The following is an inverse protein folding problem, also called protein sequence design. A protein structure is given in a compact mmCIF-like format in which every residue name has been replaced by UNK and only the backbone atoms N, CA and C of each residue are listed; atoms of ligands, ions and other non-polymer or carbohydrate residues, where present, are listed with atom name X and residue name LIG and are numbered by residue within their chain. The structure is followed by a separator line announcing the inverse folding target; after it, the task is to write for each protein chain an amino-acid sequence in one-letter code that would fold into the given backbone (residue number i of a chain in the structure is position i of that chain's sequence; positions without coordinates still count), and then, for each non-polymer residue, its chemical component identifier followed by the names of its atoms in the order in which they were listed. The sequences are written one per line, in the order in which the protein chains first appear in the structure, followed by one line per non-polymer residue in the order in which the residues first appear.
data_IF_395963372399
#
_entry.id   IF_395963372399
#
_cell.length_a   1.000
_cell.length_b   1.000
_cell.length_c   1.000
_cell.angle_alpha   90.00
_cell.angle_beta   90.00
_cell.angle_gamma   90.00
#
_symmetry.space_group_name_H-M   'P 1'
#
loop_
_entity.id
_entity.type
_entity.pdbx_description
1 polymer ?
#
# COMPACT_ATOMS: atom_id res chain seq x y z
N UNK A 1 -16.17 10.92 -21.12
CA UNK A 1 -14.84 11.30 -20.74
C UNK A 1 -14.35 10.62 -19.29
N UNK A 2 -14.94 10.20 -18.62
CA UNK A 2 -14.92 9.37 -16.84
C UNK A 2 -14.81 7.67 -16.73
N UNK A 3 -15.07 6.75 -18.12
CA UNK A 3 -15.80 5.65 -17.94
C UNK A 3 -14.89 4.81 -17.23
N UNK A 4 -13.65 4.99 -17.43
CA UNK A 4 -12.20 4.74 -16.19
C UNK A 4 -12.49 4.79 -14.97
N UNK A 5 -12.85 6.24 -14.29
CA UNK A 5 -12.96 6.72 -13.46
C UNK A 5 -14.24 5.75 -12.56
N UNK A 6 -15.39 5.86 -13.18
CA UNK A 6 -16.36 5.28 -12.77
C UNK A 6 -16.37 3.59 -11.83
N UNK A 7 -16.65 3.64 -10.43
CA UNK A 7 -16.41 2.20 -9.89
C UNK A 7 -16.75 0.97 -10.22
N UNK A 8 -17.59 0.94 -11.07
CA UNK A 8 -17.81 -0.12 -11.65
C UNK A 8 -16.92 -0.75 -12.68
N UNK A 9 -15.95 0.15 -13.38
CA UNK A 9 -15.18 0.21 -14.63
C UNK A 9 -13.49 -0.05 -13.70
N UNK A 10 -13.02 0.86 -12.39
CA UNK A 10 -12.54 1.30 -12.05
C UNK A 10 -11.22 0.38 -11.26
N UNK A 11 -11.93 -0.76 -10.87
CA UNK A 11 -11.54 -2.33 -10.49
C UNK A 11 -11.71 -3.12 -11.30
N UNK A 12 -12.27 -3.17 -12.65
CA UNK A 12 -12.27 -4.32 -13.46
C UNK A 12 -11.05 -5.27 -13.44
N UNK A 13 -11.09 -6.52 -13.11
CA UNK A 13 -9.41 -7.20 -12.95
C UNK A 13 -9.16 -7.06 -14.26
N UNK A 14 -8.32 -6.80 -15.35
CA UNK A 14 -7.55 -7.28 -16.28
C UNK A 14 -6.90 -8.56 -16.55
N UNK A 15 -6.77 -9.02 -15.51
CA UNK A 15 -5.83 -10.20 -15.31
C UNK A 15 -6.75 -11.18 -14.27
N UNK A 16 -7.21 -12.71 -13.74
CA UNK A 16 -7.28 -13.03 -12.87
C UNK A 16 -5.62 -13.19 -11.80
N UNK A 17 -6.31 -12.68 -10.81
CA UNK A 17 -5.40 -12.86 -9.85
C UNK A 17 -4.99 -14.34 -9.07
N UNK A 18 -3.78 -14.97 -9.49
CA UNK A 18 -2.74 -15.51 -9.42
C UNK A 18 -1.88 -15.70 -7.83
N UNK A 19 -2.16 -16.27 -6.61
CA UNK A 19 -1.37 -16.01 -5.38
C UNK A 19 -0.13 -15.67 -5.35
N UNK A 20 0.69 -15.90 -6.74
CA UNK A 20 1.99 -15.17 -7.16
C UNK A 20 1.99 -13.68 -7.17
N UNK A 21 0.73 -13.31 -8.33
CA UNK A 21 0.51 -11.67 -8.34
C UNK A 21 -0.26 -11.13 -7.10
N UNK A 22 -0.97 -11.32 -6.25
CA UNK A 22 -0.94 -10.96 -5.24
C UNK A 22 -0.14 -11.17 -3.97
N UNK A 23 0.72 -11.91 -3.51
CA UNK A 23 1.95 -11.70 -2.80
C UNK A 23 3.17 -10.65 -3.67
N UNK A 24 3.00 -10.79 -5.05
CA UNK A 24 3.62 -9.52 -5.26
C UNK A 24 3.05 -7.74 -5.53
N UNK A 25 1.93 -8.02 -5.24
CA UNK A 25 1.46 -6.52 -4.97
C UNK A 25 1.27 -6.21 -3.61
N UNK A 26 1.07 -6.91 -2.32
CA UNK A 26 1.79 -6.38 -1.18
C UNK A 26 3.55 -6.33 -1.34
N UNK A 27 4.17 -6.85 -1.97
CA UNK A 27 5.77 -6.37 -2.15
C UNK A 27 5.51 -4.94 -2.75
N UNK A 28 4.95 -4.72 -3.41
CA UNK A 28 5.22 -3.52 -3.90
C UNK A 28 4.30 -2.25 -2.97
N UNK A 29 3.39 -2.78 -2.57
CA UNK A 29 2.28 -2.24 -2.02
C UNK A 29 3.32 -1.56 -0.37
N UNK A 30 3.64 -2.58 0.50
CA UNK A 30 4.93 -2.34 1.39
C UNK A 30 6.36 -1.63 1.01
N UNK A 31 7.07 -1.98 0.05
CA UNK A 31 7.80 -0.92 -0.40
C UNK A 31 7.46 0.71 -0.52
N UNK A 32 6.19 1.07 -1.03
CA UNK A 32 5.57 2.22 -1.20
C UNK A 32 5.02 2.78 0.46
N UNK A 33 5.42 2.09 1.04
CA UNK A 33 5.73 2.16 2.81
C UNK A 33 6.96 2.04 3.83
N UNK A 34 7.74 1.74 2.43
CA UNK A 34 9.14 1.58 3.15
C UNK A 34 9.27 2.97 3.77
N UNK A 35 9.99 3.04 4.86
CA UNK A 35 10.53 4.54 5.48
C UNK A 35 10.17 4.88 6.61
N UNK A 36 8.91 4.06 7.01
CA UNK A 36 8.01 5.08 8.18
C UNK A 36 8.79 4.20 9.00
N UNK A 37 10.17 3.29 9.82
CA UNK A 37 10.67 2.92 10.40
C UNK A 37 11.92 4.07 10.86
N UNK A 38 12.37 5.18 9.54
CA UNK A 38 13.25 6.24 9.52
C UNK A 38 12.42 7.30 9.64
N UNK A 39 11.05 7.59 9.73
CA UNK A 39 10.32 8.85 10.14
C UNK A 39 10.29 8.64 11.61
N UNK A 40 10.00 7.38 12.15
CA UNK A 40 9.68 6.83 13.83
C UNK A 40 11.15 7.73 14.66
N UNK A 41 12.36 7.46 13.46
CA UNK A 41 13.61 8.00 14.21
C UNK A 41 14.10 9.14 14.42
N UNK A 42 13.45 9.87 13.24
CA UNK A 42 13.53 11.35 12.63
C UNK A 42 12.59 12.78 13.79
N UNK A 43 11.42 12.10 13.99
CA UNK A 43 10.25 13.19 14.24
C UNK A 43 10.42 13.09 15.95
N UNK A 44 11.16 11.74 16.74
CA UNK A 44 10.71 11.66 18.25
C UNK A 44 9.48 11.19 18.21
N UNK A 45 8.54 10.75 17.55
CA UNK A 45 6.87 10.91 17.62
C UNK A 45 6.85 9.45 18.88
N UNK A 46 7.92 8.93 19.42
CA UNK A 46 8.18 8.03 20.48
C UNK A 46 7.75 9.17 21.85
N UNK A 47 6.53 9.63 21.88
CA UNK A 47 6.39 9.79 23.42
C UNK A 47 6.11 8.70 24.34
N UNK A 48 6.82 8.19 24.87
CA UNK A 48 7.04 7.65 25.96
C UNK A 48 6.86 5.88 25.81
N UNK A 49 7.91 4.75 25.21
CA UNK A 49 7.36 3.71 25.05
C UNK A 49 6.65 2.97 26.38
N UNK A 50 7.08 3.44 27.55
CA UNK A 50 6.85 2.73 29.01
C UNK A 50 5.33 3.39 29.67
N UNK A 51 4.57 3.46 29.62
CA UNK A 51 3.19 3.38 30.11
C UNK A 51 2.34 1.98 30.22
#
# INVERSE_FOLDING_TARGET
HYYWLEPQNAFQPWQEPEIGLVALAFLQGSFAYGGWNFLNYVTEELVDPYR
#
